data_IF_353169164295
#
_entry.id   IF_353169164295
#
_cell.length_a   1.000
_cell.length_b   1.000
_cell.length_c   1.000
_cell.angle_alpha   90.00
_cell.angle_beta   90.00
_cell.angle_gamma   90.00
#
_symmetry.space_group_name_H-M   'P 1'
#
loop_
_entity.id
_entity.type
_entity.pdbx_description
1 polymer ?
#
# COMPACT_ATOMS: atom_id res chain seq x y z
N UNK A 1 9.63 -53.54 6.95
CA UNK A 1 9.20 -52.65 7.12
C UNK A 1 10.30 -51.39 7.41
N UNK A 2 10.85 -50.45 6.75
CA UNK A 2 11.93 -49.60 7.23
C UNK A 2 10.86 -48.34 7.31
N UNK A 3 10.79 -48.01 8.65
CA UNK A 3 10.61 -46.86 9.35
C UNK A 3 11.68 -45.44 9.55
N UNK A 4 11.19 -44.80 8.18
CA UNK A 4 11.92 -43.37 7.77
C UNK A 4 11.95 -43.15 9.24
N UNK A 5 12.77 -42.60 10.48
CA UNK A 5 12.65 -41.38 11.15
C UNK A 5 12.62 -39.98 10.52
N UNK A 6 10.55 -40.01 10.94
CA UNK A 6 10.33 -38.21 10.54
C UNK A 6 10.88 -37.76 11.29
N UNK A 7 12.24 -36.96 10.60
CA UNK A 7 12.82 -36.30 11.34
C UNK A 7 12.05 -34.92 11.33
N UNK A 8 12.12 -34.44 12.57
CA UNK A 8 10.80 -33.40 13.15
C UNK A 8 10.97 -31.96 11.92
N UNK A 9 10.18 -31.57 10.88
CA UNK A 9 10.68 -30.31 9.89
C UNK A 9 10.34 -29.30 10.79
N UNK A 10 11.72 -28.60 11.39
CA UNK A 10 11.17 -27.44 12.28
C UNK A 10 10.03 -26.73 11.70
N UNK A 11 9.33 -26.27 12.54
CA UNK A 11 7.90 -25.21 12.01
C UNK A 11 8.50 -23.96 11.42
N UNK A 12 7.71 -23.39 10.33
CA UNK A 12 8.12 -22.37 9.68
C UNK A 12 7.53 -21.28 10.63
N UNK A 13 8.58 -20.22 10.53
CA UNK A 13 7.45 -18.74 11.15
C UNK A 13 6.68 -18.48 10.46
N UNK A 14 5.41 -17.22 11.32
CA UNK A 14 4.62 -16.57 10.92
C UNK A 14 4.84 -15.82 10.04
N UNK A 15 4.19 -15.36 9.03
CA UNK A 15 4.49 -13.81 8.04
C UNK A 15 3.68 -13.00 9.06
N UNK A 16 4.38 -11.57 8.85
CA UNK A 16 3.63 -10.34 9.33
C UNK A 16 3.08 -9.41 7.95
N UNK A 17 2.10 -8.31 8.59
CA UNK A 17 1.71 -7.56 7.59
C UNK A 17 2.17 -6.44 8.58
N UNK A 18 2.37 -5.26 7.75
CA UNK A 18 2.60 -3.70 8.13
C UNK A 18 2.35 -2.98 6.99
N UNK A 19 1.31 -1.71 7.62
CA UNK A 19 0.83 -1.14 6.20
C UNK A 19 1.70 0.30 6.54
N UNK A 20 2.80 0.55 5.58
CA UNK A 20 3.69 1.32 5.88
C UNK A 20 2.83 2.63 4.37
N UNK A 21 2.32 4.14 5.04
CA UNK A 21 2.31 5.13 4.87
C UNK A 21 2.97 5.62 4.34
N UNK A 22 2.96 6.14 3.02
CA UNK A 22 3.64 7.01 2.52
C UNK A 22 3.33 8.44 1.54
N UNK A 23 3.83 9.45 1.06
CA UNK A 23 3.29 10.69 0.85
C UNK A 23 3.01 10.33 -0.66
N UNK A 24 2.06 10.87 -1.54
CA UNK A 24 2.22 10.92 -2.91
C UNK A 24 3.47 11.55 -3.75
N UNK A 25 3.80 12.42 -3.16
CA UNK A 25 5.73 12.66 -4.12
C UNK A 25 6.72 11.04 -3.96
N UNK A 26 6.32 10.82 -2.72
CA UNK A 26 7.41 9.46 -2.09
C UNK A 26 7.08 8.18 -2.81
N UNK A 27 5.62 7.88 -3.59
CA UNK A 27 5.47 6.98 -4.49
C UNK A 27 5.50 7.01 -5.65
N UNK A 28 5.41 8.02 -5.78
CA UNK A 28 6.14 8.65 -7.30
C UNK A 28 7.69 8.49 -8.14
N UNK A 29 8.36 8.83 -6.97
CA UNK A 29 9.59 8.95 -6.85
C UNK A 29 10.57 8.13 -6.26
N UNK A 30 9.80 6.96 -5.56
CA UNK A 30 10.45 6.14 -4.63
C UNK A 30 10.92 6.74 -3.39
N UNK A 31 10.98 5.87 -2.19
CA UNK A 31 11.88 6.02 -1.21
C UNK A 31 12.38 4.89 -0.71
N UNK A 32 13.18 5.54 0.58
CA UNK A 32 13.66 4.12 1.25
C UNK A 32 13.15 4.82 2.71
N UNK A 33 12.41 3.73 3.37
CA UNK A 33 12.11 4.32 4.93
C UNK A 33 12.47 3.08 5.62
N UNK A 34 12.94 3.53 7.00
CA UNK A 34 13.04 2.46 8.07
C UNK A 34 11.63 2.39 9.06
N UNK A 35 11.53 1.46 8.80
CA UNK A 35 10.35 0.76 10.03
C UNK A 35 10.51 -0.03 11.21
N UNK A 36 10.10 0.02 11.93
CA UNK A 36 10.31 -0.79 13.18
C UNK A 36 9.16 -1.52 13.52
N UNK A 37 9.32 -2.55 13.66
CA UNK A 37 8.30 -3.96 14.16
C UNK A 37 8.96 -4.64 15.48
N UNK A 38 8.17 -5.04 16.09
CA UNK A 38 8.08 -5.87 17.30
C UNK A 38 8.04 -7.31 17.08
N UNK A 39 8.58 -8.40 16.53
CA UNK A 39 8.55 -9.52 16.42
C UNK A 39 9.24 -10.33 17.01
N UNK A 40 8.64 -11.91 17.77
CA UNK A 40 9.37 -13.04 17.89
C UNK A 40 10.30 -13.54 17.28
N UNK A 41 11.66 -13.14 17.81
CA UNK A 41 12.62 -14.21 16.97
C UNK A 41 13.70 -15.18 18.19
N UNK A 42 14.61 -15.29 17.24
CA UNK A 42 14.87 -17.05 18.19
C UNK A 42 15.85 -16.00 19.53
N UNK A 43 15.92 -16.66 20.81
CA UNK A 43 16.29 -16.23 21.59
C UNK A 43 17.55 -16.29 22.09
N UNK A 44 18.61 -15.11 22.14
CA UNK A 44 20.06 -15.41 21.96
C UNK A 44 20.41 -16.16 23.14
N UNK A 45 19.74 -16.17 23.74
CA UNK A 45 20.12 -17.03 25.11
C UNK A 45 20.40 -18.29 25.14
N UNK A 46 19.60 -19.08 24.15
CA UNK A 46 19.73 -20.39 23.86
C UNK A 46 19.50 -20.99 22.39
N UNK A 47 19.56 -20.04 21.54
CA UNK A 47 19.18 -19.65 20.11
C UNK A 47 18.08 -20.91 19.48
N UNK A 48 17.23 -20.41 20.02
CA UNK A 48 15.80 -21.60 19.75
C UNK A 48 15.64 -22.67 20.58
N UNK A 49 16.75 -23.56 21.50
CA UNK A 49 16.36 -24.72 22.13
C UNK A 49 15.77 -25.02 23.16
N UNK A 50 15.74 -23.52 23.72
CA UNK A 50 14.55 -23.47 25.18
C UNK A 50 14.64 -23.93 25.91
N UNK A 51 17.00 -24.22 26.46
CA UNK A 51 16.96 -25.18 27.44
C UNK A 51 18.19 -24.23 28.00
N UNK A 52 18.64 -24.09 29.31
CA UNK A 52 19.76 -23.23 29.94
C UNK A 52 20.81 -23.58 29.16
N UNK A 53 21.18 -22.58 29.07
CA UNK A 53 23.14 -22.81 28.43
C UNK A 53 23.96 -24.17 29.17
N UNK A 54 24.25 -24.87 28.09
CA UNK A 54 25.27 -26.02 28.53
C UNK A 54 23.87 -27.24 29.08
N UNK A 55 22.68 -26.80 28.60
CA UNK A 55 22.09 -28.38 28.99
C UNK A 55 21.00 -28.08 27.91
N UNK A 56 20.69 -29.50 27.75
CA UNK A 56 20.23 -29.74 26.23
C UNK A 56 18.89 -30.75 26.57
N UNK A 57 17.34 -31.03 25.87
CA UNK A 57 16.37 -31.18 25.58
C UNK A 57 16.87 -33.24 26.23
N UNK A 58 15.80 -33.49 27.16
CA UNK A 58 15.97 -34.84 27.42
C UNK A 58 14.96 -35.87 26.89
N UNK A 59 15.25 -37.20 26.59
CA UNK A 59 13.97 -37.85 25.89
C UNK A 59 12.90 -37.97 27.09
N UNK A 60 12.10 -38.13 27.05
CA UNK A 60 10.68 -38.06 27.63
C UNK A 60 10.80 -39.74 27.87
N UNK A 61 10.46 -39.81 29.43
CA UNK A 61 11.19 -40.99 29.94
C UNK A 61 9.07 -41.87 30.11
N UNK A 62 8.27 -41.09 30.08
CA UNK A 62 6.90 -41.53 29.85
C UNK A 62 6.47 -42.08 28.92
N UNK A 63 6.87 -41.66 27.47
CA UNK A 63 6.66 -42.48 25.98
C UNK A 63 7.93 -42.33 25.51
N UNK A 64 9.41 -42.54 26.22
CA UNK A 64 10.64 -43.03 25.76
C UNK A 64 10.34 -42.06 24.18
N UNK A 65 10.67 -41.12 24.32
CA UNK A 65 10.77 -40.37 22.85
C UNK A 65 9.54 -40.64 21.54
N UNK A 66 8.66 -41.20 22.13
CA UNK A 66 7.96 -41.52 21.12
C UNK A 66 6.76 -40.69 20.48
N UNK A 67 6.48 -39.36 21.76
CA UNK A 67 5.42 -38.71 22.08
C UNK A 67 4.04 -39.03 22.27
N UNK A 68 3.46 -39.98 22.51
CA UNK A 68 2.27 -40.76 22.48
C UNK A 68 2.58 -41.71 23.54
N UNK A 69 1.43 -42.04 24.08
CA UNK A 69 1.23 -43.29 24.67
C UNK A 69 0.00 -43.94 24.76
N UNK A 70 0.07 -45.20 24.62
CA UNK A 70 -0.72 -46.07 24.07
C UNK A 70 -1.69 -46.54 25.31
N UNK A 71 -3.05 -46.00 25.43
CA UNK A 71 -3.81 -46.54 26.53
C UNK A 71 -4.80 -47.73 25.85
N UNK A 72 -5.20 -48.38 26.82
CA UNK A 72 -5.74 -49.98 26.38
C UNK A 72 -6.96 -49.42 26.70
N UNK A 73 -8.18 -49.67 26.50
CA UNK A 73 -9.71 -49.71 26.80
C UNK A 73 -10.08 -51.24 26.14
N UNK A 74 -10.75 -52.18 27.04
CA UNK A 74 -11.02 -52.81 26.71
C UNK A 74 -10.15 -53.88 25.94
N UNK A 75 -10.44 -54.17 24.81
CA UNK A 75 -9.68 -54.81 23.61
C UNK A 75 -9.21 -53.83 22.41
N UNK A 76 -9.01 -52.30 22.86
CA UNK A 76 -8.44 -51.50 21.80
C UNK A 76 -7.21 -50.99 22.35
N UNK A 77 -6.30 -50.75 21.37
CA UNK A 77 -5.60 -49.97 22.52
C UNK A 77 -5.00 -48.60 21.57
N UNK A 78 -5.66 -46.80 22.11
CA UNK A 78 -5.61 -45.94 21.59
C UNK A 78 -4.43 -44.97 22.11
N UNK A 79 -3.57 -44.75 21.12
CA UNK A 79 -2.67 -44.02 21.01
C UNK A 79 -3.03 -42.59 21.53
N UNK A 80 -2.49 -42.19 22.32
CA UNK A 80 -3.21 -40.52 23.02
C UNK A 80 -1.63 -39.98 22.94
N UNK A 81 -1.61 -38.41 22.97
CA UNK A 81 -0.52 -37.66 23.13
C UNK A 81 -0.17 -37.62 24.26
N UNK A 82 1.19 -37.93 24.61
CA UNK A 82 2.01 -38.00 25.54
C UNK A 82 1.31 -36.69 26.81
N UNK A 83 1.18 -36.85 27.95
CA UNK A 83 0.61 -35.49 28.71
C UNK A 83 1.83 -34.62 29.00
N UNK A 84 3.00 -35.53 29.27
CA UNK A 84 4.26 -35.01 29.86
C UNK A 84 5.26 -34.19 28.92
N UNK A 85 5.33 -34.23 27.36
CA UNK A 85 5.88 -33.75 26.26
C UNK A 85 4.98 -33.64 25.47
N UNK A 86 3.80 -33.41 25.45
CA UNK A 86 2.59 -32.93 24.12
C UNK A 86 2.88 -33.54 23.27
N UNK A 87 3.78 -34.52 22.98
CA UNK A 87 3.64 -34.83 21.71
C UNK A 87 5.00 -34.91 20.93
N UNK A 88 6.09 -34.07 22.15
CA UNK A 88 7.35 -33.65 21.57
C UNK A 88 8.11 -34.69 21.81
N UNK A 89 7.90 -35.80 22.19
CA UNK A 89 8.86 -36.76 23.25
C UNK A 89 10.17 -36.19 23.77
N UNK A 90 9.94 -35.02 23.67
CA UNK A 90 11.56 -34.54 24.94
C UNK A 90 10.94 -33.57 25.98
N UNK A 91 11.75 -33.94 26.78
CA UNK A 91 11.22 -32.16 28.12
C UNK A 91 12.30 -31.70 28.58
N UNK A 92 12.03 -30.16 29.05
CA UNK A 92 13.12 -29.61 28.84
C UNK A 92 13.19 -28.97 30.57
N UNK A 93 13.86 -30.03 30.95
CA UNK A 93 14.39 -29.83 32.72
C UNK A 93 14.86 -28.78 33.24
N UNK A 94 15.63 -28.03 32.75
CA UNK A 94 16.41 -26.87 33.32
C UNK A 94 15.86 -25.40 31.74
N UNK A 95 15.00 -24.70 31.96
CA UNK A 95 14.75 -24.35 31.05
C UNK A 95 15.21 -22.72 30.83
N UNK A 96 15.31 -22.28 29.52
CA UNK A 96 16.45 -20.94 29.68
C UNK A 96 15.39 -19.84 30.25
N UNK A 97 16.08 -19.27 31.06
CA UNK A 97 16.05 -17.98 31.83
C UNK A 97 15.74 -16.60 31.33
N UNK A 98 15.93 -16.40 29.86
CA UNK A 98 15.55 -15.24 28.86
C UNK A 98 14.42 -15.46 28.69
N UNK A 99 13.35 -16.84 27.92
CA UNK A 99 12.77 -17.31 27.19
C UNK A 99 11.46 -18.10 27.88
N UNK A 100 12.07 -18.63 29.16
CA UNK A 100 11.39 -19.38 30.17
C UNK A 100 10.99 -21.46 29.23
N UNK A 101 11.50 -21.52 27.94
CA UNK A 101 11.25 -22.69 27.74
C UNK A 101 11.21 -22.27 26.26
N UNK A 102 10.42 -21.04 25.80
CA UNK A 102 9.95 -21.03 24.41
C UNK A 102 10.31 -20.89 23.50
N UNK A 103 11.56 -20.97 23.77
CA UNK A 103 13.03 -20.62 22.65
C UNK A 103 12.72 -19.55 21.70
N UNK A 104 11.86 -18.57 22.09
CA UNK A 104 11.82 -17.36 21.62
C UNK A 104 11.65 -16.42 22.48
N UNK A 105 12.01 -14.65 21.98
CA UNK A 105 12.25 -13.70 22.35
C UNK A 105 11.74 -12.52 21.91
N UNK A 106 10.49 -11.80 22.10
CA UNK A 106 10.37 -10.65 21.49
C UNK A 106 11.39 -9.29 21.47
N UNK A 107 11.53 -8.89 20.20
CA UNK A 107 12.84 -7.97 19.42
C UNK A 107 11.84 -7.37 19.29
N UNK A 108 12.43 -5.20 18.94
CA UNK A 108 12.21 -4.49 18.19
C UNK A 108 13.32 -4.82 17.45
N UNK A 109 12.76 -4.90 15.63
CA UNK A 109 13.78 -4.99 14.50
C UNK A 109 13.03 -3.77 13.92
N UNK A 110 14.49 -3.14 13.42
CA UNK A 110 14.62 -1.69 12.27
C UNK A 110 14.91 -2.14 10.84
N UNK A 111 14.21 -2.02 10.04
CA UNK A 111 13.88 -3.09 8.32
C UNK A 111 13.98 -1.74 7.72
N UNK A 112 14.27 -1.80 6.60
CA UNK A 112 14.66 -1.22 5.86
C UNK A 112 13.81 -1.37 4.59
N UNK A 113 12.98 -0.50 4.32
CA UNK A 113 11.68 -1.10 3.02
C UNK A 113 11.97 -0.09 1.52
N UNK A 114 12.58 -0.50 0.97
CA UNK A 114 12.57 0.43 -0.70
C UNK A 114 11.20 0.04 -1.06
N UNK A 115 10.85 1.14 -1.31
CA UNK A 115 9.37 1.41 -1.83
C UNK A 115 9.49 2.31 -3.06
N UNK A 116 10.17 1.18 -4.10
CA UNK A 116 10.18 1.59 -5.52
C UNK A 116 9.45 2.66 -6.47
N UNK A 117 9.97 3.71 -7.28
CA UNK A 117 9.08 4.46 -7.96
C UNK A 117 7.76 4.25 -8.95
N UNK A 118 6.84 4.98 -8.78
CA UNK A 118 5.49 4.49 -9.61
C UNK A 118 4.78 3.07 -8.69
N UNK A 119 5.16 2.82 -7.70
CA UNK A 119 3.77 2.10 -6.26
C UNK A 119 2.44 2.67 -6.42
N UNK A 120 1.72 1.80 -6.92
CA UNK A 120 0.41 2.08 -6.63
C UNK A 120 0.05 2.04 -4.73
N UNK A 121 -1.58 2.59 -4.81
CA UNK A 121 -1.82 2.35 -3.65
C UNK A 121 -2.44 1.06 -3.61
N UNK A 122 -2.26 0.21 -2.36
CA UNK A 122 -2.58 -1.11 -1.94
C UNK A 122 -1.63 -2.50 -2.20
N UNK A 123 -0.18 -1.76 -3.30
CA UNK A 123 0.62 -2.56 -3.49
C UNK A 123 1.27 -3.14 -2.57
N UNK A 124 1.55 -4.66 -2.25
CA UNK A 124 2.44 -5.23 -1.32
C UNK A 124 3.61 -5.21 -1.55
N UNK A 125 4.97 -5.41 -0.95
CA UNK A 125 6.20 -5.35 -0.72
C UNK A 125 6.08 -6.40 0.26
N UNK A 126 7.22 -7.37 -0.42
CA UNK A 126 7.36 -9.07 0.78
C UNK A 126 8.90 -8.71 0.59
N UNK A 127 9.26 -8.44 2.08
CA UNK A 127 10.50 -8.87 2.26
C UNK A 127 11.07 -10.25 3.47
N UNK A 128 11.54 -10.81 2.62
CA UNK A 128 12.00 -12.42 2.71
C UNK A 128 12.64 -12.88 4.46
N UNK A 129 12.14 -13.68 4.83
CA UNK A 129 12.87 -13.78 6.36
C UNK A 129 12.44 -12.85 7.40
N UNK A 130 11.74 -11.96 6.98
CA UNK A 130 11.21 -10.35 7.93
C UNK A 130 10.26 -11.00 9.31
N UNK A 131 9.55 -11.79 8.86
CA UNK A 131 8.61 -12.25 9.80
C UNK A 131 9.10 -12.64 10.89
N UNK A 132 8.27 -13.99 11.77
CA UNK A 132 8.60 -14.38 12.63
C UNK A 132 9.63 -15.15 12.73
N UNK A 133 10.35 -15.83 14.07
CA UNK A 133 11.11 -16.54 13.85
C UNK A 133 10.45 -17.74 13.54
N UNK A 134 11.11 -19.16 13.03
CA UNK A 134 10.62 -20.38 12.91
C UNK A 134 11.51 -21.21 14.07
N UNK A 135 10.70 -22.32 13.97
CA UNK A 135 11.32 -23.00 15.16
C UNK A 135 11.51 -24.13 15.06
N UNK A 136 12.87 -25.08 15.57
CA UNK A 136 13.24 -26.36 15.39
C UNK A 136 13.74 -26.44 13.97
N UNK A 137 14.72 -25.60 14.10
CA UNK A 137 15.54 -25.21 12.30
C UNK A 137 14.36 -25.00 11.22
N UNK A 138 13.30 -24.65 11.27
CA UNK A 138 12.23 -24.07 10.42
C UNK A 138 12.53 -22.55 9.81
N UNK A 139 12.88 -22.36 8.45
CA UNK A 139 12.45 -20.82 8.35
C UNK A 139 11.74 -19.63 9.35
N UNK A 140 12.52 -18.62 8.72
CA UNK A 140 11.48 -17.33 9.48
C UNK A 140 10.51 -16.93 8.21
N UNK A 141 9.22 -16.49 8.42
CA UNK A 141 8.27 -16.07 8.67
C UNK A 141 8.89 -14.49 7.34
N UNK A 142 7.86 -14.28 6.39
CA UNK A 142 7.85 -13.83 5.60
C UNK A 142 7.19 -12.06 6.12
N UNK A 143 7.62 -10.81 5.71
CA UNK A 143 6.97 -9.59 6.18
C UNK A 143 6.48 -8.75 4.89
N UNK A 144 5.32 -8.42 5.09
CA UNK A 144 4.06 -8.23 3.27
C UNK A 144 4.15 -6.74 4.19
N UNK A 145 4.53 -5.75 3.33
CA UNK A 145 4.35 -4.32 3.55
C UNK A 145 3.50 -3.81 2.72
N UNK A 146 2.44 -3.60 3.03
CA UNK A 146 1.35 -3.12 2.31
C UNK A 146 1.45 -1.49 2.33
N UNK A 147 1.50 -0.99 1.14
CA UNK A 147 1.53 0.25 0.99
C UNK A 147 0.03 1.49 0.90
N UNK A 148 0.05 2.40 1.74
CA UNK A 148 -0.68 3.27 1.66
C UNK A 148 -0.83 4.69 1.21
N UNK A 149 -0.91 4.91 -0.05
CA UNK A 149 -0.63 6.80 -0.77
C UNK A 149 -1.41 7.04 0.07
N UNK A 150 -0.61 8.71 0.61
CA UNK A 150 -1.41 9.49 1.10
C UNK A 150 -2.13 10.55 0.12
N UNK A 151 -3.63 10.39 0.08
CA UNK A 151 -4.02 11.76 -1.18
C UNK A 151 -3.21 12.95 -1.27
N UNK A 152 -3.43 13.68 -2.14
CA UNK A 152 -2.46 14.92 -2.87
C UNK A 152 -3.71 15.79 -3.12
N UNK A 153 -3.75 17.43 -2.42
CA UNK A 153 -4.75 17.86 -2.96
C UNK A 153 -4.86 18.69 -3.80
N UNK A 154 -3.82 18.59 -4.89
CA UNK A 154 -3.91 19.02 -6.51
C UNK A 154 -4.16 18.18 -7.41
N UNK A 155 -3.32 16.74 -7.22
CA UNK A 155 -3.34 15.58 -7.91
C UNK A 155 -4.14 14.43 -8.05
N UNK A 156 -5.25 14.16 -9.12
CA UNK A 156 -5.61 12.60 -8.73
C UNK A 156 -4.69 12.03 -9.95
N UNK A 157 -4.30 10.84 -9.06
CA UNK A 157 -3.78 9.72 -9.73
C UNK A 157 -4.96 8.39 -10.42
N UNK A 158 -5.16 8.24 -11.92
CA UNK A 158 -5.19 7.51 -12.35
C UNK A 158 -4.49 6.05 -13.01
N UNK A 159 -4.18 5.04 -12.99
CA UNK A 159 -2.71 4.55 -13.18
C UNK A 159 -1.69 5.42 -13.31
N UNK A 160 -1.03 5.53 -14.47
CA UNK A 160 -0.03 6.23 -14.79
C UNK A 160 0.07 7.91 -14.83
N UNK A 161 -1.47 7.94 -15.01
CA UNK A 161 -1.34 9.93 -15.49
C UNK A 161 -2.07 10.67 -14.44
N UNK A 162 -1.95 11.70 -14.37
CA UNK A 162 -2.37 12.59 -13.51
C UNK A 162 -3.52 13.37 -13.69
N UNK A 163 -4.36 14.28 -13.03
CA UNK A 163 -4.99 15.14 -13.07
C UNK A 163 -4.90 15.86 -11.93
N UNK A 164 -5.30 17.01 -12.34
CA UNK A 164 -5.76 18.15 -11.89
C UNK A 164 -6.12 19.12 -12.44
N UNK A 165 -7.00 19.85 -11.85
CA UNK A 165 -8.25 21.16 -12.23
C UNK A 165 -7.36 22.38 -11.82
N UNK A 166 -7.34 22.94 -13.19
CA UNK A 166 -6.63 24.61 -12.62
C UNK A 166 -8.21 25.50 -13.12
N UNK A 167 -8.06 26.20 -11.93
CA UNK A 167 -9.58 27.63 -12.42
C UNK A 167 -8.67 28.78 -13.14
N UNK A 168 -9.66 28.99 -13.90
CA UNK A 168 -9.31 30.45 -14.79
C UNK A 168 -10.34 31.21 -15.07
N UNK A 169 -10.43 32.45 -14.54
CA UNK A 169 -11.33 33.71 -14.94
C UNK A 169 -11.73 33.39 -16.32
N UNK A 170 -13.38 33.95 -16.47
CA UNK A 170 -13.97 34.02 -17.43
C UNK A 170 -13.40 34.88 -18.45
N UNK A 171 -12.44 35.76 -18.50
CA UNK A 171 -12.25 36.72 -19.38
C UNK A 171 -10.56 36.01 -19.89
N UNK A 172 -9.83 35.19 -19.25
CA UNK A 172 -8.71 34.33 -19.47
C UNK A 172 -9.49 33.39 -20.41
N UNK A 173 -10.35 32.98 -20.25
CA UNK A 173 -10.47 32.02 -20.58
C UNK A 173 -11.31 32.40 -22.14
N UNK A 174 -11.58 33.47 -22.47
CA UNK A 174 -12.41 33.81 -23.48
C UNK A 174 -11.31 34.21 -24.47
N UNK A 175 -10.19 35.08 -23.87
CA UNK A 175 -8.65 35.92 -24.42
C UNK A 175 -7.92 35.24 -24.95
N UNK A 176 -7.95 34.10 -23.69
CA UNK A 176 -6.75 33.06 -24.22
C UNK A 176 -5.48 33.71 -22.78
N UNK A 177 -4.74 32.80 -22.25
CA UNK A 177 -3.91 33.31 -21.20
C UNK A 177 -2.71 31.94 -21.47
N UNK A 178 -1.58 32.77 -20.61
CA UNK A 178 -0.99 31.60 -20.24
C UNK A 178 -0.76 31.46 -18.74
N UNK A 179 -1.11 30.00 -18.09
CA UNK A 179 -0.70 29.99 -16.88
C UNK A 179 0.19 29.06 -16.36
N UNK A 180 0.50 29.33 -14.89
CA UNK A 180 1.56 28.11 -14.63
C UNK A 180 1.27 26.91 -14.03
N UNK A 181 1.13 25.68 -14.08
CA UNK A 181 0.87 24.33 -13.99
C UNK A 181 1.50 23.60 -13.18
N UNK A 182 1.15 23.36 -11.89
CA UNK A 182 2.28 23.02 -11.11
C UNK A 182 2.09 21.40 -11.58
N UNK A 183 3.53 20.85 -11.48
CA UNK A 183 4.02 19.51 -11.75
C UNK A 183 4.67 18.69 -10.65
N UNK A 184 4.84 17.06 -10.72
CA UNK A 184 5.87 16.73 -9.98
C UNK A 184 7.34 17.34 -9.72
N UNK A 185 7.27 17.94 -11.04
CA UNK A 185 8.96 18.23 -10.81
C UNK A 185 9.15 20.04 -10.17
N UNK A 186 7.97 20.75 -10.60
CA UNK A 186 7.68 22.14 -10.50
C UNK A 186 6.85 22.31 -11.71
N UNK A 187 7.04 23.98 -11.93
CA UNK A 187 6.07 24.65 -12.60
C UNK A 187 6.54 24.51 -14.40
N UNK A 188 5.37 24.35 -14.73
CA UNK A 188 5.73 24.21 -15.95
C UNK A 188 4.69 25.21 -16.76
N UNK A 189 4.83 26.44 -17.77
CA UNK A 189 4.04 27.36 -18.69
C UNK A 189 3.03 26.15 -19.56
N UNK A 190 2.15 26.27 -19.53
CA UNK A 190 0.75 26.02 -20.33
C UNK A 190 -0.22 27.17 -21.00
N UNK A 191 -0.55 27.22 -22.34
CA UNK A 191 -0.87 28.19 -23.23
C UNK A 191 -2.17 27.73 -23.16
N UNK A 192 -3.47 28.82 -22.80
CA UNK A 192 -4.33 28.46 -23.30
C UNK A 192 -5.15 29.06 -24.32
N UNK A 193 -5.43 28.80 -25.46
CA UNK A 193 -6.13 29.25 -26.60
C UNK A 193 -7.27 30.24 -26.11
N UNK A 194 -7.24 31.18 -26.88
CA UNK A 194 -8.81 31.87 -26.99
C UNK A 194 -9.73 30.82 -26.97
N UNK A 195 -11.17 31.48 -26.54
CA UNK A 195 -12.19 30.73 -26.54
C UNK A 195 -12.48 29.20 -26.08
N UNK A 196 -11.65 28.68 -24.79
CA UNK A 196 -11.43 27.86 -24.69
C UNK A 196 -12.92 27.09 -23.49
N UNK A 197 -12.94 26.52 -23.77
CA UNK A 197 -14.45 25.72 -22.96
C UNK A 197 -14.38 25.48 -21.51
N UNK A 198 -14.95 25.43 -20.47
CA UNK A 198 -14.94 25.25 -18.98
C UNK A 198 -14.96 23.28 -19.21
N UNK A 199 -13.84 22.62 -18.81
CA UNK A 199 -13.62 21.13 -18.94
C UNK A 199 -12.88 20.64 -19.69
N UNK A 200 -12.32 21.75 -20.72
CA UNK A 200 -11.72 20.83 -21.32
C UNK A 200 -10.45 20.77 -20.91
N UNK A 201 -9.52 19.53 -21.54
CA UNK A 201 -8.37 18.58 -21.11
C UNK A 201 -7.25 19.36 -21.78
N UNK A 202 -6.40 19.65 -21.16
CA UNK A 202 -4.74 19.70 -21.79
C UNK A 202 -4.13 18.49 -21.38
N UNK A 203 -3.05 18.06 -22.36
CA UNK A 203 -2.52 17.07 -22.20
C UNK A 203 -0.85 17.44 -22.19
N UNK A 204 -0.30 16.92 -21.02
CA UNK A 204 1.38 17.35 -20.68
C UNK A 204 2.21 16.34 -20.89
N UNK A 205 2.34 15.60 -22.00
CA UNK A 205 3.02 14.54 -22.32
C UNK A 205 4.40 13.83 -21.34
N UNK A 206 4.51 12.70 -20.94
CA UNK A 206 5.50 12.23 -19.89
C UNK A 206 5.71 13.35 -18.37
N UNK A 207 4.74 13.47 -18.04
CA UNK A 207 4.49 14.62 -16.89
C UNK A 207 3.97 13.90 -15.71
N UNK A 208 3.26 12.90 -16.16
CA UNK A 208 2.78 11.70 -15.15
C UNK A 208 3.61 10.70 -14.03
N UNK A 209 3.31 9.47 -13.96
CA UNK A 209 3.69 8.72 -13.13
C UNK A 209 4.43 7.54 -13.61
N UNK A 210 6.06 7.52 -13.21
CA UNK A 210 7.09 6.60 -13.88
C UNK A 210 5.95 4.83 -13.80
N UNK A 211 6.15 4.78 -14.53
CA UNK A 211 5.60 2.90 -14.87
C UNK A 211 6.36 1.81 -14.42
N UNK A 212 6.01 1.27 -13.10
CA UNK A 212 7.09 0.46 -12.11
C UNK A 212 7.42 -0.90 -13.13
N UNK A 213 8.53 -0.49 -13.01
CA UNK A 213 9.72 -1.59 -14.03
C UNK A 213 9.69 -1.18 -15.68
N UNK A 214 9.23 0.03 -15.83
CA UNK A 214 9.49 0.49 -17.28
C UNK A 214 10.15 2.20 -17.09
N UNK A 215 10.91 2.34 -18.17
CA UNK A 215 11.27 4.00 -18.54
C UNK A 215 10.38 4.63 -18.71
N UNK A 216 9.24 4.21 -18.96
CA UNK A 216 8.08 4.82 -19.45
C UNK A 216 7.34 5.90 -18.44
N UNK A 217 6.77 6.99 -18.89
CA UNK A 217 5.92 7.56 -17.85
C UNK A 217 4.63 8.25 -18.18
N UNK A 218 3.29 7.91 -17.67
CA UNK A 218 1.89 8.56 -17.85
C UNK A 218 2.45 10.02 -18.26
N UNK A 219 1.31 10.51 -18.34
CA UNK A 219 0.99 11.84 -18.84
C UNK A 219 -0.08 13.01 -17.68
N UNK A 220 -0.16 14.21 -17.70
CA UNK A 220 -0.49 15.19 -16.91
C UNK A 220 -1.72 15.39 -17.78
N UNK A 221 -3.07 15.43 -17.50
CA UNK A 221 -4.29 15.80 -17.93
C UNK A 221 -4.45 17.15 -16.81
N UNK A 222 -4.62 18.08 -17.59
CA UNK A 222 -4.78 19.73 -17.04
C UNK A 222 -6.08 19.81 -17.13
N UNK A 223 -7.10 20.06 -16.66
CA UNK A 223 -8.77 20.34 -16.90
C UNK A 223 -9.08 21.73 -16.47
N UNK A 224 -9.24 22.62 -17.58
CA UNK A 224 -9.44 23.72 -17.57
C UNK A 224 -10.78 24.12 -16.54
N UNK A 225 -11.18 24.70 -15.45
CA UNK A 225 -12.15 25.08 -14.79
C UNK A 225 -12.45 26.49 -14.81
N UNK A 226 -13.35 27.14 -15.58
CA UNK A 226 -13.72 28.80 -15.67
C UNK A 226 -14.57 28.72 -14.25
N UNK A 227 -13.93 29.20 -13.62
CA UNK A 227 -14.39 30.08 -11.72
C UNK A 227 -15.51 31.11 -12.35
N UNK A 228 -16.24 31.05 -11.86
CA UNK A 228 -17.75 31.90 -12.25
C UNK A 228 -17.60 32.84 -10.75
N UNK A 229 -17.14 34.06 -10.62
CA UNK A 229 -17.03 34.62 -8.95
C UNK A 229 -18.14 34.84 -8.43
N UNK A 230 -19.16 34.62 -7.41
CA UNK A 230 -20.30 34.48 -6.71
C UNK A 230 -20.56 35.95 -6.01
N UNK A 231 -19.50 36.97 -6.55
CA UNK A 231 -19.34 38.61 -5.76
C UNK A 231 -18.31 39.40 -6.79
N UNK A 232 -18.93 40.22 -7.45
CA UNK A 232 -18.74 41.31 -8.60
C UNK A 232 -18.79 42.41 -7.62
N UNK A 233 -17.82 43.70 -8.23
CA UNK A 233 -18.32 44.95 -7.98
C UNK A 233 -19.04 45.54 -9.26
N UNK A 234 -19.80 46.90 -8.68
CA UNK A 234 -20.30 48.02 -9.04
C UNK A 234 -19.76 47.93 -10.67
N UNK A 235 -18.73 48.27 -10.83
CA UNK A 235 -18.19 48.59 -12.19
C UNK A 235 -17.93 46.94 -12.91
N UNK A 236 -17.41 46.08 -12.13
CA UNK A 236 -17.42 44.60 -12.76
C UNK A 236 -19.19 44.45 -13.19
N UNK A 237 -20.08 44.43 -12.61
CA UNK A 237 -21.54 44.54 -12.78
C UNK A 237 -22.10 45.29 -14.09
N UNK A 238 -21.46 46.33 -14.46
CA UNK A 238 -21.65 47.51 -15.61
C UNK A 238 -20.93 46.62 -16.52
N UNK A 239 -19.31 46.36 -16.40
CA UNK A 239 -19.14 46.00 -17.75
C UNK A 239 -19.86 44.60 -18.64
N UNK A 240 -20.04 43.73 -17.47
CA UNK A 240 -21.04 42.56 -17.79
C UNK A 240 -22.29 42.71 -18.52
N UNK A 241 -22.72 43.87 -18.34
CA UNK A 241 -24.11 44.09 -18.58
C UNK A 241 -24.19 44.82 -19.83
N UNK A 242 -22.86 45.13 -20.08
CA UNK A 242 -22.35 45.56 -21.13
C UNK A 242 -22.24 44.71 -22.27
N UNK A 243 -21.55 43.99 -21.85
CA UNK A 243 -21.09 42.46 -22.79
C UNK A 243 -21.88 41.70 -23.03
N UNK A 244 -23.05 42.05 -22.05
CA UNK A 244 -23.73 40.95 -22.58
C UNK A 244 -24.80 41.54 -23.82
N UNK A 245 -25.20 42.69 -23.76
CA UNK A 245 -25.67 43.88 -24.32
C UNK A 245 -25.02 43.76 -25.82
N UNK A 246 -23.92 43.22 -25.89
CA UNK A 246 -23.10 42.98 -27.15
C UNK A 246 -23.13 41.45 -28.07
N UNK A 247 -23.21 40.77 -26.81
CA UNK A 247 -23.49 39.22 -27.27
C UNK A 247 -24.70 39.04 -27.87
N UNK A 248 -25.72 40.17 -27.55
CA UNK A 248 -27.10 39.82 -27.38
C UNK A 248 -27.45 38.38 -27.53
N UNK A 249 -28.88 37.97 -27.60
CA UNK A 249 -29.34 36.15 -27.44
C UNK A 249 -28.93 35.22 -28.00
N UNK A 250 -27.50 35.74 -28.51
CA UNK A 250 -27.01 34.36 -29.43
C UNK A 250 -26.96 32.91 -28.33
N UNK A 251 -27.89 32.45 -29.07
CA UNK A 251 -28.38 30.62 -28.71
C UNK A 251 -26.91 30.02 -28.68
N UNK A 252 -26.11 29.88 -27.89
CA UNK A 252 -24.77 29.07 -28.00
C UNK A 252 -25.48 27.78 -29.12
N UNK A 253 -24.15 27.47 -29.90
CA UNK A 253 -25.08 26.64 -30.72
C UNK A 253 -25.24 24.96 -30.00
N UNK A 254 -25.13 25.36 -28.81
CA UNK A 254 -25.40 23.64 -28.02
C UNK A 254 -26.72 24.06 -27.49
N UNK A 255 -26.94 25.03 -27.33
CA UNK A 255 -28.06 25.74 -26.98
C UNK A 255 -29.31 25.10 -27.99
N UNK A 256 -29.19 25.48 -29.58
CA UNK A 256 -29.54 25.19 -30.60
C UNK A 256 -29.80 23.56 -30.32
N UNK A 257 -29.13 22.83 -30.35
CA UNK A 257 -28.94 21.12 -30.54
C UNK A 257 -29.65 20.37 -29.25
N UNK A 258 -29.40 21.00 -28.08
CA UNK A 258 -29.86 20.44 -27.17
C UNK A 258 -31.54 20.53 -27.08
N UNK A 259 -31.93 21.87 -27.78
CA UNK A 259 -33.33 22.04 -27.98
C UNK A 259 -34.07 21.50 -28.95
N UNK A 260 -33.39 20.99 -29.66
CA UNK A 260 -33.66 20.45 -31.32
C UNK A 260 -34.32 19.25 -30.36
N UNK A 261 -32.89 18.04 -29.64
CA UNK A 261 -32.85 16.48 -28.82
C UNK A 261 -34.27 16.73 -28.22
N UNK A 262 -34.15 17.55 -27.47
CA UNK A 262 -35.55 17.41 -26.17
C UNK A 262 -36.71 17.58 -27.20
N UNK A 263 -37.04 18.32 -28.37
CA UNK A 263 -38.25 18.38 -29.15
C UNK A 263 -38.36 16.53 -29.75
N UNK A 264 -37.07 16.13 -29.97
CA UNK A 264 -37.47 14.71 -30.97
C UNK A 264 -37.75 13.65 -29.77
N UNK A 265 -37.44 14.30 -28.27
CA UNK A 265 -37.36 12.79 -27.20
C UNK A 265 -39.12 13.13 -26.70
N UNK A 266 -39.49 14.22 -26.78
CA UNK A 266 -40.97 14.74 -26.92
C UNK A 266 -42.03 14.34 -27.67
N UNK A 267 -41.54 13.95 -29.11
CA UNK A 267 -42.91 14.23 -30.13
C UNK A 267 -43.10 11.78 -30.15
#
# INVERSE_FOLDING_TARGET
>A
FGGGRAQSRGTAGRDLRYTLEVAFEEAIFGTEKEISISRPTLCGGCSGEGTAPGTSRERCAQCDGQGQVAMQQGFFTIARTCPVCQGVGQIIRTPCSTCNGSGKELKDAKIKVKVPAGIDHGQRLKLRGEGEAGSGGGPDGDLYVQIVVKDHPVFVREDSDLFCDVPINYASAVLGTEIEVPTLEGKVSLKIPAGTPSGKVFRMRSKGVPVLGSSQRGDLHVRVAVHVPTRISHEQREILEKLRSLDGDIPTQDEKGFFEKMKEMFS
#
